data_IF_063634190319
#
_entry.id   IF_063634190319
#
_cell.length_a   1.000
_cell.length_b   1.000
_cell.length_c   1.000
_cell.angle_alpha   90.00
_cell.angle_beta   90.00
_cell.angle_gamma   90.00
#
_symmetry.space_group_name_H-M   'P 1'
#
loop_
_entity.id
_entity.type
_entity.pdbx_description
1 polymer ?
#
# COMPACT_ATOMS: atom_id res chain seq x y z
N UNK A 1 1.62 -22.75 -52.94
CA UNK A 1 2.58 -22.33 -52.66
C UNK A 1 1.73 -20.47 -51.51
N UNK A 2 0.67 -20.35 -51.93
CA UNK A 2 0.14 -19.06 -50.93
C UNK A 2 -0.73 -20.05 -49.64
N UNK A 3 -1.28 -21.01 -49.70
CA UNK A 3 -1.89 -21.85 -48.65
C UNK A 3 -1.03 -22.07 -47.89
N UNK A 4 -0.42 -22.87 -48.45
CA UNK A 4 1.27 -23.08 -47.26
C UNK A 4 1.91 -21.94 -46.39
N UNK A 5 1.98 -20.34 -46.93
CA UNK A 5 2.19 -19.54 -45.92
C UNK A 5 1.11 -19.06 -45.31
N UNK A 6 0.15 -19.32 -45.99
CA UNK A 6 -1.06 -18.34 -44.98
C UNK A 6 -0.93 -19.68 -43.52
N UNK A 7 -0.87 -20.79 -43.93
CA UNK A 7 -1.02 -21.83 -42.84
C UNK A 7 0.23 -21.28 -41.48
N UNK A 8 1.56 -21.47 -42.28
CA UNK A 8 2.70 -20.93 -41.30
C UNK A 8 2.80 -19.66 -40.90
N UNK A 9 1.87 -19.00 -41.20
CA UNK A 9 1.79 -17.49 -41.01
C UNK A 9 0.99 -17.35 -39.29
N UNK A 10 -0.20 -18.42 -39.43
CA UNK A 10 -1.21 -18.31 -38.31
C UNK A 10 -0.55 -18.98 -37.29
N UNK A 11 0.26 -20.54 -37.81
CA UNK A 11 1.17 -21.33 -36.62
C UNK A 11 1.52 -20.47 -35.74
N UNK A 12 2.83 -19.66 -36.61
CA UNK A 12 3.59 -18.64 -36.05
C UNK A 12 3.19 -17.76 -34.95
N UNK A 13 2.24 -17.16 -35.94
CA UNK A 13 1.08 -15.82 -34.53
C UNK A 13 0.76 -16.84 -33.51
N UNK A 14 0.36 -17.85 -33.73
CA UNK A 14 -0.37 -18.74 -32.27
C UNK A 14 0.83 -18.76 -31.17
N UNK A 15 2.06 -19.64 -31.95
CA UNK A 15 3.18 -19.45 -31.26
C UNK A 15 3.82 -18.84 -30.47
N UNK A 16 3.28 -17.49 -31.18
CA UNK A 16 3.93 -16.69 -30.61
C UNK A 16 3.04 -15.43 -29.77
N UNK A 17 1.86 -16.15 -30.20
CA UNK A 17 1.10 -15.32 -28.94
C UNK A 17 1.15 -16.80 -27.36
N UNK A 18 1.08 -17.66 -27.83
CA UNK A 18 1.58 -18.86 -26.82
C UNK A 18 3.13 -17.98 -26.14
N UNK A 19 4.51 -17.80 -26.50
CA UNK A 19 5.54 -17.28 -26.37
C UNK A 19 5.45 -16.02 -25.36
N UNK A 20 4.81 -15.13 -26.23
CA UNK A 20 4.15 -14.15 -24.92
C UNK A 20 3.71 -14.06 -24.13
N UNK A 21 2.26 -15.20 -24.07
CA UNK A 21 1.51 -15.88 -22.64
C UNK A 21 2.38 -16.70 -22.10
N UNK A 22 3.30 -17.45 -22.50
CA UNK A 22 4.33 -18.43 -21.26
C UNK A 22 5.82 -18.39 -21.60
N UNK A 23 6.10 -16.99 -22.00
CA UNK A 23 7.33 -16.42 -21.76
C UNK A 23 7.39 -15.80 -20.17
N UNK A 24 7.73 -16.71 -19.14
CA UNK A 24 8.25 -16.70 -17.87
C UNK A 24 7.89 -18.18 -17.07
N UNK A 25 8.35 -19.05 -17.85
CA UNK A 25 8.02 -20.37 -17.54
C UNK A 25 9.23 -21.34 -17.87
N UNK A 26 10.40 -21.19 -18.96
CA UNK A 26 11.31 -21.73 -18.88
C UNK A 26 12.61 -20.50 -19.58
N UNK A 27 13.17 -20.43 -18.62
CA UNK A 27 14.61 -19.54 -18.63
C UNK A 27 15.20 -19.45 -17.16
N UNK A 28 14.22 -19.48 -16.02
CA UNK A 28 14.51 -19.25 -14.52
C UNK A 28 15.02 -20.62 -13.74
N UNK A 29 16.13 -21.26 -14.61
CA UNK A 29 16.73 -22.19 -13.59
C UNK A 29 17.89 -21.99 -13.43
N UNK A 30 18.63 -20.78 -14.53
CA UNK A 30 20.53 -20.57 -14.01
C UNK A 30 20.39 -18.55 -13.76
N UNK A 31 20.68 -18.24 -12.96
CA UNK A 31 21.02 -16.92 -12.83
C UNK A 31 19.80 -15.96 -12.15
N UNK A 32 20.60 -16.11 -10.76
CA UNK A 32 21.12 -15.17 -9.95
C UNK A 32 20.90 -13.79 -9.70
N UNK A 33 20.19 -13.18 -9.22
CA UNK A 33 20.59 -11.84 -8.66
C UNK A 33 20.43 -10.60 -9.32
N UNK A 34 19.34 -10.35 -9.47
CA UNK A 34 19.27 -8.69 -9.35
C UNK A 34 17.97 -8.34 -9.47
N UNK A 35 17.57 -7.41 -8.80
CA UNK A 35 16.64 -6.28 -8.98
C UNK A 35 15.57 -6.62 -8.63
N UNK A 36 15.21 -5.38 -7.02
CA UNK A 36 13.93 -5.14 -6.58
C UNK A 36 13.26 -3.71 -7.68
N UNK A 37 12.00 -4.21 -7.91
CA UNK A 37 10.63 -2.87 -8.11
C UNK A 37 10.52 -3.11 -9.54
N UNK A 38 8.93 -3.69 -9.63
CA UNK A 38 7.97 -3.72 -10.84
C UNK A 38 6.47 -4.14 -10.07
N UNK A 39 5.58 -3.76 -10.54
CA UNK A 39 4.26 -3.95 -9.89
C UNK A 39 3.71 -5.20 -9.69
N UNK A 40 2.41 -5.47 -8.91
CA UNK A 40 1.63 -6.74 -9.47
C UNK A 40 0.75 -6.48 -9.89
N UNK A 41 0.76 -7.50 -10.66
CA UNK A 41 -0.19 -7.77 -12.19
C UNK A 41 -0.84 -8.58 -11.95
N UNK A 42 -2.53 -8.49 -12.53
CA UNK A 42 -3.88 -9.00 -12.06
C UNK A 42 -3.48 -10.85 -12.65
N UNK A 43 -3.76 -11.39 -11.67
CA UNK A 43 -3.97 -12.91 -11.40
C UNK A 43 -5.58 -12.97 -12.26
N UNK A 44 -5.20 -13.28 -14.05
CA UNK A 44 -6.31 -13.96 -14.65
C UNK A 44 -6.95 -14.71 -13.80
N UNK A 45 -7.97 -14.95 -14.10
CA UNK A 45 -9.18 -15.84 -13.37
C UNK A 45 -9.38 -17.28 -14.19
N UNK A 46 -9.11 -18.28 -13.45
CA UNK A 46 -9.48 -19.82 -13.52
C UNK A 46 -10.66 -20.02 -15.06
N UNK A 47 -11.64 -18.82 -14.55
CA UNK A 47 -12.96 -18.70 -15.49
C UNK A 47 -12.42 -18.07 -16.92
N UNK A 48 -11.51 -16.96 -16.76
CA UNK A 48 -11.15 -16.65 -18.13
C UNK A 48 -9.93 -17.14 -19.56
N UNK A 49 -9.76 -18.29 -18.10
CA UNK A 49 -8.11 -19.42 -18.45
C UNK A 49 -9.53 -20.51 -19.52
N UNK A 50 -10.42 -21.17 -18.34
CA UNK A 50 -11.53 -21.82 -18.77
C UNK A 50 -12.11 -21.35 -20.75
N UNK A 51 -12.43 -19.91 -20.74
CA UNK A 51 -13.28 -19.38 -21.75
C UNK A 51 -12.42 -19.29 -22.84
N UNK A 52 -10.74 -19.54 -22.73
CA UNK A 52 -10.15 -19.15 -24.02
C UNK A 52 -9.76 -20.16 -24.59
N UNK A 53 -9.58 -21.57 -23.61
CA UNK A 53 -9.60 -22.87 -24.30
C UNK A 53 -10.51 -23.26 -25.40
N UNK A 54 -11.72 -22.98 -24.94
CA UNK A 54 -13.45 -22.97 -25.39
C UNK A 54 -12.95 -22.71 -26.78
N UNK A 55 -12.84 -21.09 -26.99
CA UNK A 55 -12.65 -20.78 -28.22
C UNK A 55 -11.60 -21.21 -29.44
N UNK A 56 -10.73 -21.53 -28.44
CA UNK A 56 -9.03 -22.06 -29.19
C UNK A 56 -9.62 -23.34 -29.88
N UNK A 57 -10.34 -24.30 -29.51
CA UNK A 57 -11.06 -25.64 -29.28
C UNK A 57 -12.28 -25.41 -30.91
N UNK A 58 -12.95 -24.15 -30.59
CA UNK A 58 -13.85 -23.60 -31.43
C UNK A 58 -13.37 -23.62 -32.90
N UNK A 59 -12.04 -22.54 -33.13
CA UNK A 59 -11.73 -22.46 -34.29
C UNK A 59 -11.14 -23.33 -34.72
N UNK A 60 -10.31 -24.29 -34.32
CA UNK A 60 -9.95 -25.53 -34.66
C UNK A 60 -10.88 -26.88 -35.58
N UNK A 61 -11.83 -26.81 -35.12
CA UNK A 61 -12.84 -27.58 -35.37
C UNK A 61 -13.54 -26.79 -36.82
N UNK A 62 -14.07 -25.48 -36.39
CA UNK A 62 -14.20 -24.77 -38.19
C UNK A 62 -13.42 -24.65 -38.98
N UNK A 63 -11.88 -24.97 -39.16
CA UNK A 63 -11.32 -25.01 -39.71
C UNK A 63 -10.76 -26.44 -40.18
N UNK A 64 -11.57 -27.25 -39.51
CA UNK A 64 -10.98 -28.66 -40.08
C UNK A 64 -12.09 -29.33 -40.90
N UNK A 65 -13.39 -28.76 -40.70
CA UNK A 65 -14.53 -29.40 -41.57
C UNK A 65 -14.80 -28.22 -42.51
N UNK A 66 -14.39 -27.75 -43.23
CA UNK A 66 -14.38 -26.62 -44.52
C UNK A 66 -15.95 -25.69 -43.82
N UNK A 67 -16.20 -25.37 -42.63
CA UNK A 67 -17.09 -24.75 -42.70
C UNK A 67 -18.72 -25.51 -42.58
N UNK A 68 -18.41 -26.53 -42.60
CA UNK A 68 -20.03 -27.21 -42.73
C UNK A 68 -20.67 -27.78 -41.41
N UNK A 69 -19.63 -28.30 -40.25
CA UNK A 69 -19.23 -28.40 -38.98
C UNK A 69 -19.82 -27.28 -38.15
N UNK A 70 -19.85 -25.73 -38.56
CA UNK A 70 -20.35 -24.63 -38.02
C UNK A 70 -21.42 -24.32 -37.26
N UNK A 71 -23.13 -24.98 -37.86
CA UNK A 71 -23.77 -24.52 -37.63
C UNK A 71 -24.35 -25.45 -36.19
N UNK A 72 -23.67 -27.20 -36.07
CA UNK A 72 -23.69 -27.90 -35.14
C UNK A 72 -22.53 -27.97 -34.08
N UNK A 73 -21.50 -27.18 -34.30
CA UNK A 73 -20.27 -26.40 -33.17
C UNK A 73 -21.60 -25.51 -32.69
N UNK A 74 -22.44 -24.59 -32.93
CA UNK A 74 -22.64 -23.62 -32.40
C UNK A 74 -24.09 -24.05 -31.57
N UNK A 75 -24.78 -25.25 -31.88
CA UNK A 75 -25.41 -25.57 -31.24
C UNK A 75 -25.09 -25.94 -30.16
N UNK A 76 -24.08 -26.68 -30.21
CA UNK A 76 -23.55 -27.66 -28.93
C UNK A 76 -22.77 -26.66 -28.10
N UNK A 77 -22.19 -25.43 -28.44
CA UNK A 77 -22.11 -23.93 -27.82
C UNK A 77 -23.04 -23.46 -26.62
N UNK A 78 -24.60 -23.41 -27.72
CA UNK A 78 -25.53 -22.75 -26.94
C UNK A 78 -26.79 -23.66 -26.12
N UNK A 79 -26.49 -25.03 -26.66
CA UNK A 79 -26.84 -25.95 -25.42
C UNK A 79 -25.85 -25.73 -24.26
N UNK A 80 -24.79 -25.70 -24.47
CA UNK A 80 -23.70 -25.49 -22.82
C UNK A 80 -23.75 -24.05 -22.43
N UNK A 81 -24.39 -23.18 -23.00
CA UNK A 81 -24.37 -22.00 -22.57
C UNK A 81 -25.42 -22.04 -21.53
N UNK A 82 -26.92 -22.24 -22.62
CA UNK A 82 -27.89 -22.84 -21.70
C UNK A 82 -27.96 -23.37 -20.62
N UNK A 83 -27.13 -24.94 -20.66
CA UNK A 83 -27.19 -25.56 -19.34
C UNK A 83 -26.24 -24.46 -18.10
N UNK A 84 -24.82 -24.14 -18.77
CA UNK A 84 -24.38 -23.54 -17.24
C UNK A 84 -24.82 -22.20 -16.86
N UNK A 85 -25.85 -21.37 -18.08
CA UNK A 85 -26.51 -20.25 -17.07
C UNK A 85 -27.95 -20.76 -16.07
N UNK A 86 -28.27 -21.66 -16.58
CA UNK A 86 -29.68 -22.83 -16.06
C UNK A 86 -28.79 -23.48 -14.79
N UNK A 87 -27.73 -23.81 -14.36
CA UNK A 87 -26.63 -24.94 -13.45
C UNK A 87 -26.11 -23.06 -12.58
N UNK A 88 -25.85 -21.95 -13.01
CA UNK A 88 -25.15 -20.78 -12.41
C UNK A 88 -26.48 -20.07 -11.81
N UNK A 89 -27.76 -20.10 -12.18
CA UNK A 89 -28.55 -19.83 -12.07
C UNK A 89 -29.80 -20.53 -10.62
N UNK A 90 -29.91 -21.95 -11.06
CA UNK A 90 -29.93 -22.79 -9.73
C UNK A 90 -28.49 -22.82 -9.12
N UNK A 91 -27.23 -22.61 -8.81
CA UNK A 91 -26.17 -22.13 -8.00
C UNK A 91 -26.19 -20.93 -6.76
N UNK A 92 -27.11 -19.67 -7.72
CA UNK A 92 -27.29 -18.92 -7.54
C UNK A 92 -28.76 -18.78 -6.81
N UNK A 93 -29.91 -19.46 -7.27
CA UNK A 93 -30.77 -19.44 -6.26
C UNK A 93 -31.13 -20.73 -5.39
N UNK A 94 -29.67 -21.42 -5.09
CA UNK A 94 -29.39 -22.65 -3.83
C UNK A 94 -28.70 -21.85 -2.98
N UNK A 95 -28.40 -20.51 -2.94
CA UNK A 95 -27.79 -19.06 -2.06
C UNK A 95 -28.89 -19.76 -1.63
N UNK A 96 -28.89 -20.00 -0.07
CA UNK A 96 -29.49 -19.54 1.41
C UNK A 96 -29.59 -18.07 0.95
N UNK A 97 -30.49 -17.27 1.56
CA UNK A 97 -30.26 -15.70 1.48
C UNK A 97 -29.33 -15.29 2.30
N UNK A 98 -28.21 -15.26 2.22
CA UNK A 98 -27.39 -14.23 2.97
C UNK A 98 -27.58 -13.34 3.71
N UNK A 99 -28.38 -13.82 4.83
CA UNK A 99 -28.67 -12.31 5.30
C UNK A 99 -27.11 -11.35 5.31
N UNK A 100 -27.71 -10.03 4.90
CA UNK A 100 -26.59 -9.03 5.24
C UNK A 100 -26.55 -8.86 6.17
N UNK A 101 -24.84 -8.53 6.99
CA UNK A 101 -24.19 -8.44 7.88
C UNK A 101 -24.71 -7.34 8.33
N UNK A 102 -24.76 -6.51 9.82
CA UNK A 102 -25.07 -5.40 9.93
C UNK A 102 -24.48 -4.21 9.59
N UNK A 103 -23.07 -4.45 9.14
CA UNK A 103 -22.52 -3.39 8.45
C UNK A 103 -22.44 -3.19 6.96
N UNK A 104 -23.04 -4.07 6.40
CA UNK A 104 -23.73 -4.15 5.16
C UNK A 104 -24.93 -3.62 4.32
N UNK A 105 -25.66 -3.32 5.94
CA UNK A 105 -26.78 -2.48 6.40
C UNK A 105 -26.82 -1.38 5.97
N UNK A 106 -26.19 -1.00 7.45
CA UNK A 106 -25.57 0.32 7.92
C UNK A 106 -24.97 1.11 6.91
N UNK A 107 -24.09 0.77 5.58
CA UNK A 107 -23.28 0.76 4.42
C UNK A 107 -24.35 1.22 3.53
N UNK A 108 -25.38 0.40 3.21
CA UNK A 108 -26.24 0.56 2.20
C UNK A 108 -27.50 1.43 2.22
N UNK A 109 -27.52 1.90 3.93
CA UNK A 109 -28.62 3.11 4.58
C UNK A 109 -27.78 4.55 4.39
N UNK A 110 -26.72 4.29 4.69
CA UNK A 110 -25.38 5.74 4.27
C UNK A 110 -25.29 5.74 2.47
N UNK A 111 -25.36 4.64 1.82
CA UNK A 111 -25.28 5.22 0.33
C UNK A 111 -25.95 5.66 0.19
N UNK A 112 -27.08 5.14 0.51
CA UNK A 112 -28.82 5.81 0.29
C UNK A 112 -28.70 7.20 0.60
N UNK A 113 -28.30 7.33 1.60
CA UNK A 113 -29.01 9.18 2.65
C UNK A 113 -28.12 9.91 1.24
N UNK A 114 -26.64 9.43 1.36
CA UNK A 114 -25.84 10.47 1.13
C UNK A 114 -24.76 10.07 -0.92
N UNK A 115 -25.29 8.73 -0.93
CA UNK A 115 -24.62 8.35 -2.24
C UNK A 115 -23.25 7.94 -2.16
N UNK A 116 -22.62 7.44 -2.33
CA UNK A 116 -21.26 6.55 -2.75
C UNK A 116 -20.04 7.79 -2.00
N UNK A 117 -20.45 8.99 -3.07
CA UNK A 117 -19.45 9.86 -3.20
C UNK A 117 -19.53 10.48 -1.46
N UNK A 118 -20.96 10.63 -1.25
CA UNK A 118 -20.70 11.62 0.17
C UNK A 118 -20.67 10.69 0.64
N UNK A 119 -20.87 9.30 1.51
CA UNK A 119 -20.34 8.34 2.49
C UNK A 119 -18.51 8.29 1.86
N UNK A 120 -17.84 8.48 1.03
CA UNK A 120 -16.71 8.86 0.88
C UNK A 120 -16.05 10.18 1.14
N UNK A 121 -16.56 10.70 1.18
CA UNK A 121 -16.79 11.97 1.98
C UNK A 121 -16.60 12.14 3.75
N UNK A 122 -17.56 11.72 3.72
CA UNK A 122 -18.02 11.49 5.48
C UNK A 122 -16.73 10.48 6.04
N UNK A 123 -16.04 9.58 5.17
CA UNK A 123 -15.03 8.42 5.89
C UNK A 123 -13.70 9.07 5.50
N UNK A 124 -13.83 9.63 5.27
CA UNK A 124 -12.66 10.66 4.83
C UNK A 124 -12.48 11.71 6.01
N UNK A 125 -13.66 12.59 6.27
CA UNK A 125 -12.92 13.29 7.35
C UNK A 125 -13.27 12.70 8.43
N UNK A 126 -13.94 11.62 8.71
CA UNK A 126 -13.56 11.21 9.99
C UNK A 126 -12.22 10.16 9.88
N UNK A 127 -12.05 9.80 9.17
CA UNK A 127 -10.15 9.48 9.47
C UNK A 127 -8.75 10.27 9.70
N UNK A 128 -9.54 11.19 9.00
CA UNK A 128 -8.44 12.37 9.33
C UNK A 128 -8.53 13.28 10.44
N UNK A 129 -9.75 13.09 10.97
CA UNK A 129 -10.09 13.35 12.51
C UNK A 129 -9.78 12.49 13.66
N UNK A 130 -10.14 11.39 13.11
CA UNK A 130 -9.48 10.57 14.40
C UNK A 130 -7.70 9.98 14.36
N UNK A 131 -7.30 10.50 12.98
CA UNK A 131 -5.58 10.81 13.13
C UNK A 131 -5.45 11.99 14.14
N UNK A 132 -6.20 13.27 13.93
CA UNK A 132 -5.74 14.49 14.76
C UNK A 132 -5.94 13.94 16.08
N UNK A 133 -7.10 13.47 16.54
CA UNK A 133 -7.34 13.36 17.95
C UNK A 133 -6.52 12.06 18.38
N UNK A 134 -5.99 11.40 17.76
CA UNK A 134 -5.18 10.29 18.56
C UNK A 134 -3.65 10.39 18.19
N UNK A 135 -3.22 11.66 18.49
CA UNK A 135 -1.78 12.51 17.68
C UNK A 135 -1.05 12.43 18.65
N UNK A 136 0.04 12.75 19.14
CA UNK A 136 0.90 12.73 20.09
C UNK A 136 1.04 14.41 20.70
N UNK A 137 0.99 14.87 19.72
CA UNK A 137 0.41 16.78 19.77
C UNK A 137 -1.25 16.99 20.12
N UNK A 138 -1.70 15.93 20.04
CA UNK A 138 -3.39 16.39 20.56
C UNK A 138 -3.01 15.68 22.03
N UNK A 139 -2.90 14.25 22.16
CA UNK A 139 -2.88 13.58 23.63
C UNK A 139 -2.12 14.73 24.47
N UNK A 140 -0.76 14.80 24.30
CA UNK A 140 -0.14 15.70 25.27
C UNK A 140 0.15 17.37 24.85
N UNK A 141 -1.33 17.72 24.64
CA UNK A 141 -2.14 19.36 24.90
C UNK A 141 -1.42 20.38 23.51
N UNK A 142 -0.31 19.61 23.11
CA UNK A 142 0.66 20.66 21.93
C UNK A 142 -0.61 20.98 20.62
N UNK A 143 -1.84 20.81 20.54
CA UNK A 143 -2.87 21.22 19.58
C UNK A 143 -3.70 21.91 20.71
N UNK A 144 -3.43 22.68 22.14
CA UNK A 144 -4.69 23.12 22.35
C UNK A 144 -5.51 21.69 23.31
N UNK A 145 -6.05 22.38 24.54
CA UNK A 145 -6.85 21.18 25.30
C UNK A 145 -7.72 19.86 24.62
N UNK A 146 -7.65 18.97 24.83
CA UNK A 146 -7.99 17.70 23.75
C UNK A 146 -9.71 18.11 23.98
N UNK A 147 -10.34 18.96 24.77
CA UNK A 147 -11.71 18.92 25.27
C UNK A 147 -12.37 20.54 23.95
N UNK A 148 -11.10 21.26 23.74
CA UNK A 148 -11.28 22.07 22.61
C UNK A 148 -11.07 21.53 21.20
N UNK A 149 -11.12 20.52 20.77
CA UNK A 149 -10.51 19.78 20.22
C UNK A 149 -12.07 19.39 19.41
N UNK A 150 -13.01 19.97 18.67
CA UNK A 150 -14.20 19.62 18.49
C UNK A 150 -14.47 19.97 16.90
N UNK A 151 -15.03 18.35 16.42
CA UNK A 151 -15.11 18.80 14.89
C UNK A 151 -16.25 18.60 14.11
N UNK A 152 -17.42 18.52 15.24
CA UNK A 152 -18.99 18.25 14.83
C UNK A 152 -19.26 19.13 14.23
N UNK A 153 -19.35 20.44 13.99
CA UNK A 153 -19.84 21.34 12.92
C UNK A 153 -19.37 20.47 11.73
N UNK A 154 -17.66 20.76 11.42
CA UNK A 154 -17.06 20.38 10.18
C UNK A 154 -17.82 18.82 9.57
N UNK A 155 -18.40 17.81 10.62
CA UNK A 155 -19.04 16.85 10.07
C UNK A 155 -20.29 17.06 9.96
N UNK A 156 -20.81 17.78 10.49
CA UNK A 156 -22.44 18.26 10.54
C UNK A 156 -22.26 19.29 9.01
N UNK A 157 -21.79 19.74 8.57
CA UNK A 157 -21.93 20.53 7.73
C UNK A 157 -21.59 19.52 6.12
N UNK A 158 -20.05 19.09 6.58
CA UNK A 158 -20.31 17.85 5.39
C UNK A 158 -21.35 16.81 4.87
N UNK A 159 -22.02 16.52 6.03
CA UNK A 159 -23.53 15.52 6.03
C UNK A 159 -24.33 16.29 5.64
N UNK A 160 -24.53 17.71 5.57
CA UNK A 160 -25.84 18.38 4.91
C UNK A 160 -25.65 18.77 3.92
N UNK A 161 -24.68 19.23 3.69
CA UNK A 161 -24.05 19.36 2.09
C UNK A 161 -24.74 17.86 1.40
N UNK A 162 -23.80 17.02 1.47
CA UNK A 162 -23.83 15.55 0.93
C UNK A 162 -25.43 15.24 0.92
N UNK A 163 -26.15 15.18 1.90
CA UNK A 163 -27.75 15.41 1.85
C UNK A 163 -28.44 16.35 0.58
N UNK A 164 -28.46 17.55 0.72
CA UNK A 164 -28.70 18.04 -0.08
C UNK A 164 -28.07 18.12 -1.75
N UNK A 165 -26.83 17.43 -1.64
CA UNK A 165 -26.46 17.12 -3.08
C UNK A 165 -27.34 16.25 -3.42
N UNK A 166 -27.47 15.05 -2.62
CA UNK A 166 -28.66 13.55 -3.34
C UNK A 166 -29.79 14.88 -3.73
N UNK A 167 -30.91 14.88 -2.51
CA UNK A 167 -31.69 15.17 -2.61
C UNK A 167 -31.88 16.09 -3.81
N UNK A 168 -31.40 17.12 -4.13
CA UNK A 168 -30.88 17.96 -5.45
C UNK A 168 -30.96 17.00 -6.42
N UNK A 169 -29.81 16.02 -6.64
CA UNK A 169 -29.65 15.49 -7.82
C UNK A 169 -30.75 14.30 -8.56
N UNK A 170 -31.30 14.01 -7.33
CA UNK A 170 -33.05 13.23 -7.44
C UNK A 170 -33.95 14.24 -8.18
N UNK A 171 -33.92 15.51 -7.84
CA UNK A 171 -34.96 16.27 -8.15
C UNK A 171 -34.18 16.38 -9.85
N UNK A 172 -33.16 17.17 -9.97
CA UNK A 172 -32.64 17.14 -11.44
C UNK A 172 -32.41 16.34 -12.09
N UNK A 173 -32.70 14.84 -11.50
CA UNK A 173 -33.15 13.73 -12.41
C UNK A 173 -34.88 13.86 -12.69
N UNK A 174 -35.47 13.84 -12.06
CA UNK A 174 -37.00 14.06 -12.30
C UNK A 174 -37.34 15.36 -13.41
N UNK A 175 -36.65 16.50 -13.02
CA UNK A 175 -37.15 17.15 -13.71
C UNK A 175 -36.72 17.26 -15.58
N UNK A 176 -35.54 16.58 -15.18
CA UNK A 176 -34.68 16.47 -16.29
C UNK A 176 -35.68 15.17 -17.65
N UNK A 177 -36.15 14.01 -17.05
CA UNK A 177 -37.13 13.13 -17.57
C UNK A 177 -38.57 13.85 -17.92
N UNK A 178 -38.62 14.72 -17.71
CA UNK A 178 -39.95 15.60 -18.40
C UNK A 178 -39.95 15.82 -19.54
N UNK A 179 -40.96 15.34 -20.37
CA UNK A 179 -40.99 15.50 -21.78
C UNK A 179 -41.75 16.92 -22.41
N UNK A 180 -40.98 17.47 -22.97
CA UNK A 180 -40.92 18.95 -23.70
C UNK A 180 -40.44 20.55 -22.33
N UNK A 181 -39.57 20.06 -21.87
CA UNK A 181 -39.33 21.21 -20.54
C UNK A 181 -38.91 22.61 -20.72
N UNK A 182 -40.03 23.53 -20.35
CA UNK A 182 -40.06 24.66 -20.50
C UNK A 182 -38.55 25.67 -20.50
N UNK A 183 -38.51 26.88 -21.14
CA UNK A 183 -37.44 27.57 -21.04
C UNK A 183 -36.92 27.57 -18.88
N UNK A 184 -38.46 27.72 -18.27
CA UNK A 184 -37.78 28.03 -16.78
C UNK A 184 -37.17 26.85 -16.33
N UNK A 185 -37.86 25.56 -16.74
CA UNK A 185 -37.50 24.52 -16.19
C UNK A 185 -36.18 24.35 -16.21
N UNK A 186 -35.60 24.51 -17.51
CA UNK A 186 -34.30 24.43 -18.27
C UNK A 186 -33.14 25.35 -17.37
N UNK A 187 -33.60 26.52 -17.14
CA UNK A 187 -33.07 27.43 -16.03
C UNK A 187 -32.60 27.08 -14.65
N UNK A 188 -33.93 26.36 -14.22
CA UNK A 188 -33.80 26.17 -12.65
C UNK A 188 -32.83 24.69 -12.63
N UNK A 189 -32.78 23.76 -13.98
CA UNK A 189 -31.40 22.71 -13.68
C UNK A 189 -30.34 23.04 -13.47
N UNK A 190 -30.02 23.95 -14.26
CA UNK A 190 -28.68 25.06 -14.86
C UNK A 190 -28.20 25.70 -13.40
N UNK A 191 -29.52 26.09 -12.36
CA UNK A 191 -29.07 26.69 -11.15
C UNK A 191 -29.54 25.13 -10.11
N UNK A 192 -29.93 24.51 -9.94
CA UNK A 192 -29.96 23.62 -9.67
C UNK A 192 -28.15 22.45 -9.63
N UNK A 193 -27.74 22.62 -10.78
CA UNK A 193 -26.56 21.85 -11.20
C UNK A 193 -25.22 22.52 -10.56
N UNK A 194 -25.19 23.92 -10.43
CA UNK A 194 -24.28 24.59 -10.61
C UNK A 194 -24.37 24.82 -9.13
N UNK A 195 -25.61 24.69 -8.33
CA UNK A 195 -25.75 24.73 -6.68
C UNK A 195 -24.81 23.20 -6.62
N UNK A 196 -25.21 22.10 -6.81
CA UNK A 196 -24.60 20.52 -6.52
C UNK A 196 -23.07 20.90 -6.03
N UNK A 197 -22.84 21.44 -7.72
CA UNK A 197 -21.17 21.50 -7.59
C UNK A 197 -20.48 22.51 -6.80
N UNK A 198 -21.17 23.76 -6.49
CA UNK A 198 -20.71 24.53 -5.13
C UNK A 198 -20.74 23.43 -3.85
N UNK A 199 -22.03 22.82 -3.29
CA UNK A 199 -22.12 21.93 -1.89
C UNK A 199 -21.39 20.76 -2.33
N UNK A 200 -20.46 20.35 -2.99
CA UNK A 200 -19.32 18.76 -2.88
C UNK A 200 -18.23 19.87 -3.01
N UNK A 201 -17.73 20.68 -3.82
CA UNK A 201 -16.70 22.01 -3.71
C UNK A 201 -16.21 22.02 -2.57
N UNK A 202 -17.49 23.24 -1.19
CA UNK A 202 -17.47 22.75 0.21
C UNK A 202 -16.80 21.84 1.40
N UNK A 203 -17.38 20.83 0.56
CA UNK A 203 -17.29 19.37 1.62
C UNK A 203 -16.23 19.57 0.84
N UNK A 204 -15.50 19.10 -0.29
CA UNK A 204 -13.89 18.64 -0.80
C UNK A 204 -13.44 19.43 0.21
N UNK A 205 -13.25 20.46 -0.05
CA UNK A 205 -12.28 21.65 0.32
C UNK A 205 -11.95 21.57 2.31
N UNK A 206 -13.31 21.42 2.51
CA UNK A 206 -13.33 20.53 4.25
C UNK A 206 -12.78 19.45 4.54
N UNK A 207 -13.24 18.32 4.19
CA UNK A 207 -12.51 17.32 4.14
C UNK A 207 -10.87 17.52 3.76
N UNK A 208 -10.17 18.26 2.83
CA UNK A 208 -9.05 18.70 2.37
C UNK A 208 -8.54 19.28 3.95
N UNK A 209 -9.04 20.49 3.77
CA UNK A 209 -8.47 21.53 5.24
C UNK A 209 -8.70 20.43 6.32
N UNK A 210 -9.53 19.15 7.06
CA UNK A 210 -8.97 18.09 8.05
C UNK A 210 -8.03 17.48 7.89
N UNK A 211 -7.49 16.88 6.27
CA UNK A 211 -6.50 16.25 5.98
C UNK A 211 -5.65 16.55 6.16
N UNK A 212 -5.29 17.91 5.85
CA UNK A 212 -3.88 18.59 6.12
C UNK A 212 -4.07 18.90 7.95
N UNK A 213 -5.03 19.83 8.22
CA UNK A 213 -4.52 19.33 9.73
C UNK A 213 -3.94 18.12 10.53
N UNK A 214 -4.30 17.17 10.00
CA UNK A 214 -3.74 15.78 10.81
C UNK A 214 -2.45 15.28 9.76
N UNK A 215 -2.03 15.80 8.66
CA UNK A 215 -0.66 16.02 8.72
C UNK A 215 0.21 16.78 9.41
N UNK A 216 -0.36 18.04 9.83
CA UNK A 216 0.12 18.83 10.48
C UNK A 216 0.37 18.71 11.74
N UNK A 217 -0.38 17.76 12.75
CA UNK A 217 -0.29 16.85 13.45
C UNK A 217 0.94 15.83 13.60
N UNK A 218 0.70 15.16 12.49
CA UNK A 218 2.12 14.05 12.38
C UNK A 218 3.41 14.62 12.33
N UNK A 219 3.54 16.10 11.83
CA UNK A 219 4.61 16.76 11.71
C UNK A 219 5.37 16.84 13.11
N UNK A 220 4.20 17.74 13.56
CA UNK A 220 4.64 17.93 15.47
C UNK A 220 4.60 16.32 16.35
N UNK A 221 4.02 15.01 16.08
CA UNK A 221 5.03 13.94 16.52
C UNK A 221 5.85 13.43 16.18
N UNK A 222 6.03 14.06 15.10
CA UNK A 222 7.38 13.54 14.63
C UNK A 222 9.02 14.34 15.06
N UNK A 223 8.40 15.51 15.21
CA UNK A 223 8.78 16.58 16.15
C UNK A 223 9.31 16.14 17.46
N UNK A 224 8.82 15.84 18.26
CA UNK A 224 8.16 15.49 19.84
C UNK A 224 9.10 14.16 20.07
N UNK A 225 9.29 12.95 19.00
CA UNK A 225 9.76 11.93 18.59
C UNK A 225 11.23 12.10 18.88
N UNK A 226 12.07 13.04 18.32
CA UNK A 226 13.02 13.04 17.63
C UNK A 226 13.99 14.30 18.63
N UNK A 227 12.71 14.88 19.50
CA UNK A 227 13.50 15.58 20.15
C UNK A 227 13.73 14.68 21.80
N UNK A 228 12.63 13.81 21.53
CA UNK A 228 13.17 12.77 23.02
C UNK A 228 14.02 11.54 22.78
N UNK A 229 14.53 11.17 21.22
CA UNK A 229 15.54 10.82 20.97
C UNK A 229 17.21 11.45 21.35
N UNK A 230 16.57 12.60 20.97
CA UNK A 230 17.86 13.68 21.25
C UNK A 230 18.02 13.61 22.56
N UNK A 231 17.62 14.06 23.67
CA UNK A 231 17.37 13.99 24.80
C UNK A 231 18.30 12.92 25.57
N UNK A 232 17.60 11.74 24.97
CA UNK A 232 17.86 10.15 25.49
C UNK A 232 19.27 9.93 25.20
N UNK A 233 20.01 10.52 23.90
CA UNK A 233 21.39 10.23 23.11
C UNK A 233 22.27 11.15 23.88
N UNK A 234 21.43 12.74 24.59
CA UNK A 234 22.46 13.93 25.26
C UNK A 234 22.72 12.38 26.72
N UNK A 235 22.10 11.91 27.59
CA UNK A 235 22.07 11.67 28.74
C UNK A 235 23.04 10.49 28.64
N UNK A 236 22.88 9.59 27.69
CA UNK A 236 23.73 8.25 27.08
C UNK A 236 24.98 8.99 26.88
N UNK A 237 25.42 10.02 26.58
CA UNK A 237 26.31 10.15 25.85
C UNK A 237 27.29 11.04 27.33
N UNK A 238 26.45 11.32 27.84
CA UNK A 238 27.01 12.41 29.52
C UNK A 238 27.76 11.18 30.54
N UNK A 239 26.31 9.92 30.32
CA UNK A 239 27.04 8.60 31.42
C UNK A 239 28.59 8.17 30.72
N UNK A 240 28.17 7.95 29.74
CA UNK A 240 29.66 7.90 28.50
C UNK A 240 30.93 8.48 29.18
N UNK A 241 30.70 9.59 28.78
CA UNK A 241 32.18 10.72 28.94
C UNK A 241 31.97 10.80 30.42
N UNK A 242 31.02 10.38 31.70
CA UNK A 242 31.85 10.29 33.53
C UNK A 242 32.11 8.85 33.38
N UNK A 243 31.79 8.21 32.68
CA UNK A 243 32.97 6.61 32.94
C UNK A 243 34.04 6.74 32.06
N UNK A 244 34.27 7.42 30.96
CA UNK A 244 35.29 7.37 30.69
C UNK A 244 35.99 8.02 31.14
N UNK A 245 36.40 9.44 31.75
CA UNK A 245 36.74 10.28 32.41
C UNK A 245 37.13 9.75 33.72
N UNK A 246 36.18 8.75 34.34
CA UNK A 246 37.07 8.00 35.75
C UNK A 246 37.82 6.70 35.32
N UNK A 247 37.97 6.43 34.00
CA UNK A 247 38.60 5.06 34.04
C UNK A 247 39.59 5.75 33.57
N UNK A 248 39.82 6.95 32.62
CA UNK A 248 41.19 7.68 32.13
C UNK A 248 42.02 8.23 33.26
N UNK A 249 41.54 9.37 34.06
CA UNK A 249 42.15 10.02 34.67
C UNK A 249 41.57 9.07 36.41
N UNK A 250 40.77 8.27 36.81
CA UNK A 250 41.53 7.35 37.89
C UNK A 250 42.70 6.81 37.69
N UNK A 251 42.31 6.05 36.85
CA UNK A 251 44.03 5.21 36.45
C UNK A 251 45.60 5.85 37.01
N UNK A 252 45.81 7.58 36.52
CA UNK A 252 46.31 8.54 37.45
C UNK A 252 46.51 8.68 38.65
N UNK A 253 45.34 8.56 39.40
CA UNK A 253 45.07 9.20 40.58
C UNK A 253 45.57 7.60 41.84
N UNK A 254 45.85 6.78 41.05
CA UNK A 254 46.06 5.36 41.59
C UNK A 254 47.64 5.70 42.05
N UNK A 255 48.23 5.75 42.97
CA UNK A 255 50.15 5.79 43.48
C UNK A 255 50.53 4.87 42.20
N UNK A 256 51.27 5.48 41.79
CA UNK A 256 52.45 4.87 40.25
C UNK A 256 53.06 3.81 41.05
N UNK A 257 52.82 2.95 41.03
CA UNK A 257 53.53 1.74 41.47
C UNK A 257 55.00 1.85 40.35
N UNK A 258 56.09 2.66 41.24
CA UNK A 258 57.17 2.46 40.69
C UNK A 258 57.86 0.94 39.92
N UNK A 259 57.72 0.67 38.67
CA UNK A 259 58.24 -0.48 38.29
C UNK A 259 59.16 -1.36 38.91
N UNK A 260 59.11 -2.48 39.39
CA UNK A 260 60.30 -3.69 40.26
C UNK A 260 61.65 -3.51 39.31
N UNK A 261 62.61 -2.51 40.12
CA UNK A 261 64.33 -2.42 39.94
C UNK A 261 64.85 -3.91 39.61
N UNK A 262 64.05 -4.70 39.81
CA UNK A 262 64.23 -6.17 39.94
C UNK A 262 64.75 -6.71 38.30
N UNK A 263 63.69 -6.31 37.37
CA UNK A 263 64.19 -6.69 36.18
C UNK A 263 65.33 -5.69 35.60
N UNK A 264 65.72 -4.41 36.22
CA UNK A 264 66.93 -3.87 35.30
C UNK A 264 68.21 -4.94 36.06
N UNK A 265 67.96 -4.87 37.50
CA UNK A 265 68.93 -6.21 38.32
C UNK A 265 69.24 -6.95 37.33
N UNK A 266 68.40 -7.97 37.10
CA UNK A 266 68.78 -9.27 36.26
C UNK A 266 69.15 -9.07 35.10
N UNK A 267 68.63 -8.23 34.34
CA UNK A 267 69.25 -7.61 32.62
C UNK A 267 71.14 -7.33 33.12
N UNK A 268 71.24 -6.77 34.25
CA UNK A 268 72.22 -6.06 34.59
C UNK A 268 73.14 -7.47 34.61
N UNK A 269 72.59 -8.04 35.84
CA UNK A 269 73.36 -9.52 36.19
C UNK A 269 73.38 -10.96 35.00
N UNK A 270 72.78 -10.99 33.89
CA UNK A 270 72.55 -11.55 33.09
C UNK A 270 73.47 -11.16 31.69
N UNK A 271 74.04 -9.82 31.66
CA UNK A 271 74.58 -8.96 30.89
C UNK A 271 76.71 -9.57 31.18
N UNK A 272 76.36 -8.98 32.65
CA UNK A 272 77.66 -9.26 33.56
C UNK A 272 78.15 -10.75 33.79
N UNK A 273 76.91 -11.87 33.45
CA UNK A 273 77.57 -12.84 33.47
C UNK A 273 78.06 -13.45 32.25
N UNK A 274 77.50 -13.12 30.89
CA UNK A 274 77.61 -13.10 29.66
C UNK A 274 78.80 -12.67 29.47
N UNK A 275 79.73 -11.63 29.97
CA UNK A 275 80.68 -11.09 29.45
C UNK A 275 81.58 -12.07 30.53
N UNK A 276 81.88 -12.65 31.35
CA UNK A 276 82.84 -12.96 32.71
C UNK A 276 82.56 -14.38 31.77
N UNK A 277 81.34 -15.35 31.09
CA UNK A 277 81.84 -16.68 30.49
C UNK A 277 82.66 -16.27 29.01
N UNK A 278 82.32 -15.01 28.16
CA UNK A 278 82.80 -14.61 27.29
C UNK A 278 84.42 -14.62 27.08
N UNK A 279 84.83 -13.54 28.33
CA UNK A 279 86.37 -13.71 29.16
C UNK A 279 86.75 -15.12 29.29
N UNK A 280 86.10 -16.04 30.14
CA UNK A 280 86.60 -17.67 30.10
C UNK A 280 86.87 -18.11 29.08
N UNK A 281 85.75 -18.37 28.25
CA UNK A 281 86.45 -19.05 26.92
C UNK A 281 87.19 -18.45 26.23
N UNK A 282 87.51 -17.15 25.71
CA UNK A 282 88.81 -15.98 25.38
C UNK A 282 90.45 -16.87 26.26
N UNK A 283 90.10 -17.18 27.29
CA UNK A 283 91.25 -17.48 28.10
C UNK A 283 91.56 -18.79 28.20
N UNK A 284 90.77 -19.71 27.41
CA UNK A 284 90.96 -21.58 27.55
C UNK A 284 90.99 -21.68 25.94
N UNK A 285 91.18 -21.26 25.32
CA UNK A 285 91.42 -21.44 23.62
C UNK A 285 92.72 -20.70 22.82
#
# INVERSE_FOLDING_TARGET
MIRLFLVLAVVAVVLAVIMILGGAALGAAFTSEADRKAPARPSISVMAKAWLVSFVVVIAVGIATEGIGLPLALGVCAIGLLITHSVLDLRASSRTPRKPSPQEVERARMTQEFGVDGVAMLNGAQVAIDRIKRSEAATGGWLGSPQDLEFTDDLTMIRENCRATMDLSSLIKELSDLADPGSEDIAMLDDARTKVHQLEARSRERVKALRTCAEKAGEIDQSLHDDRVRARLAEKRDDVRSRMAAKLYGINAAPSQTPSSSVDKITALAAAYAEIRGKLNRENG
#
